data_IF_971770747198
#
_entry.id   IF_971770747198
#
_cell.length_a   1.000
_cell.length_b   1.000
_cell.length_c   1.000
_cell.angle_alpha   90.00
_cell.angle_beta   90.00
_cell.angle_gamma   90.00
#
_symmetry.space_group_name_H-M   'P 1'
#
loop_
_entity.id
_entity.type
_entity.pdbx_description
1 polymer ?
#
# COMPACT_ATOMS: atom_id res chain seq x y z
N UNK A 1 -25.64 4.60 -16.08
CA UNK A 1 -26.83 5.16 -14.74
C UNK A 1 -26.31 6.62 -15.15
N UNK A 2 -25.32 7.89 -15.07
CA UNK A 2 -25.45 9.37 -15.20
C UNK A 2 -26.59 10.18 -15.02
N UNK A 3 -27.53 9.44 -16.23
CA UNK A 3 -28.65 10.40 -16.64
C UNK A 3 -29.69 10.00 -15.64
N UNK A 4 -29.93 9.40 -14.88
CA UNK A 4 -30.80 8.54 -13.55
C UNK A 4 -30.80 9.93 -12.24
N UNK A 5 -28.77 10.20 -12.16
CA UNK A 5 -28.56 11.36 -11.70
C UNK A 5 -28.53 12.90 -12.17
N UNK A 6 -29.34 12.95 -12.80
CA UNK A 6 -29.54 13.96 -13.95
C UNK A 6 -28.43 14.28 -14.42
N UNK A 7 -26.92 13.90 -14.64
CA UNK A 7 -25.78 13.98 -15.50
C UNK A 7 -26.30 13.81 -16.81
N UNK A 8 -26.06 14.54 -17.74
CA UNK A 8 -26.31 14.55 -19.59
C UNK A 8 -25.36 14.63 -19.80
N UNK A 9 -24.18 15.42 -19.39
CA UNK A 9 -22.57 15.32 -20.24
C UNK A 9 -21.87 15.39 -18.87
N UNK A 10 -21.32 14.04 -19.37
CA UNK A 10 -20.06 13.50 -18.92
C UNK A 10 -18.91 14.25 -18.95
N UNK A 11 -18.43 14.52 -19.99
CA UNK A 11 -17.35 15.36 -20.20
C UNK A 11 -16.71 16.30 -19.27
N UNK A 12 -18.18 17.54 -19.54
CA UNK A 12 -18.16 18.83 -18.56
C UNK A 12 -18.61 18.56 -17.03
N UNK A 13 -18.96 17.17 -16.37
CA UNK A 13 -18.91 17.00 -15.24
C UNK A 13 -17.37 16.47 -14.95
N UNK A 14 -16.60 15.99 -15.29
CA UNK A 14 -15.44 15.64 -15.65
C UNK A 14 -14.23 16.80 -15.75
N UNK A 15 -14.60 17.53 -16.31
CA UNK A 15 -13.68 19.03 -16.83
C UNK A 15 -12.96 19.45 -16.15
N UNK A 16 -13.09 19.55 -14.57
CA UNK A 16 -12.23 19.88 -13.50
C UNK A 16 -11.99 18.66 -12.26
N UNK A 17 -13.02 18.44 -12.00
CA UNK A 17 -12.47 16.58 -11.39
C UNK A 17 -11.10 16.53 -11.65
N UNK A 18 -10.69 16.04 -10.55
CA UNK A 18 -9.07 15.47 -10.35
C UNK A 18 -7.96 16.05 -10.69
N UNK A 19 -8.29 17.52 -11.06
CA UNK A 19 -7.07 18.48 -11.50
C UNK A 19 -6.53 19.13 -10.52
N UNK A 20 -5.56 18.61 -10.30
CA UNK A 20 -4.98 19.11 -9.05
C UNK A 20 -3.34 19.52 -9.67
N UNK A 21 -2.98 20.37 -8.91
CA UNK A 21 -1.48 20.51 -9.54
C UNK A 21 -0.43 20.25 -8.42
N UNK A 22 -0.48 19.59 -7.78
CA UNK A 22 0.52 19.00 -6.83
C UNK A 22 0.86 17.96 -7.83
N UNK A 23 2.64 18.20 -7.84
CA UNK A 23 3.37 17.52 -8.05
C UNK A 23 3.43 16.26 -7.45
N UNK A 24 3.69 14.80 -8.40
CA UNK A 24 3.98 13.92 -7.92
C UNK A 24 5.50 13.91 -7.15
N UNK A 25 5.87 14.26 -5.96
CA UNK A 25 7.00 13.93 -5.49
C UNK A 25 7.25 12.64 -4.27
N UNK A 26 7.96 11.67 -4.74
CA UNK A 26 7.93 10.28 -4.20
C UNK A 26 9.19 10.59 -2.50
N UNK A 27 10.06 11.56 -2.74
CA UNK A 27 11.16 12.20 -2.15
C UNK A 27 10.65 12.61 -1.01
N UNK A 28 9.50 13.63 -0.25
CA UNK A 28 8.79 13.81 0.46
C UNK A 28 7.89 12.78 1.46
N UNK A 29 8.64 12.91 3.16
CA UNK A 29 7.81 12.62 4.18
C UNK A 29 8.07 10.88 4.16
N UNK A 30 8.44 10.15 5.25
CA UNK A 30 8.41 8.63 5.07
C UNK A 30 7.24 7.97 5.40
N UNK A 31 6.51 8.83 5.75
CA UNK A 31 4.70 7.52 6.29
C UNK A 31 3.96 7.77 4.69
N UNK A 32 4.45 8.02 3.92
CA UNK A 32 3.93 7.91 2.21
C UNK A 32 3.53 6.72 1.69
N UNK A 33 4.48 5.62 2.63
CA UNK A 33 4.58 4.01 2.18
C UNK A 33 3.49 3.27 2.76
N UNK A 34 2.87 4.11 3.63
CA UNK A 34 1.81 3.55 4.45
C UNK A 34 0.14 4.00 3.61
N UNK A 35 0.11 5.36 2.14
CA UNK A 35 -1.08 5.78 1.79
C UNK A 35 -1.26 5.00 0.79
N UNK A 36 -2.63 4.88 0.54
CA UNK A 36 -3.17 3.85 -0.45
C UNK A 36 -2.93 3.92 -2.00
N UNK A 37 -3.18 5.35 -1.79
CA UNK A 37 -2.42 5.94 -3.27
C UNK A 37 -1.38 5.48 -3.43
N UNK A 38 -0.21 5.88 -2.50
CA UNK A 38 1.23 5.47 -2.91
C UNK A 38 1.33 3.84 -3.11
N UNK A 39 0.58 3.07 -2.22
CA UNK A 39 0.63 2.15 -2.33
C UNK A 39 0.15 1.03 -3.66
N UNK A 40 -1.12 1.82 -4.49
CA UNK A 40 -1.29 1.62 -5.84
C UNK A 40 -0.36 1.96 -7.03
N UNK A 41 0.14 3.32 -6.73
CA UNK A 41 1.28 3.70 -7.54
C UNK A 41 2.22 2.48 -7.86
N UNK A 42 2.61 2.29 -6.44
CA UNK A 42 4.02 1.19 -6.10
C UNK A 42 3.76 -0.34 -6.81
N UNK A 43 2.45 -0.65 -6.39
CA UNK A 43 2.14 -1.77 -7.14
C UNK A 43 2.34 -1.63 -8.92
N UNK A 44 1.76 -0.47 -9.04
CA UNK A 44 2.11 -0.21 -10.90
C UNK A 44 2.98 -0.58 -11.00
N UNK A 45 4.36 0.03 -10.33
CA UNK A 45 5.86 0.41 -10.34
C UNK A 45 6.46 -0.95 -10.63
N UNK A 46 6.16 -1.87 -9.33
CA UNK A 46 6.80 -3.34 -9.44
C UNK A 46 6.37 -4.20 -10.37
N UNK A 47 5.38 -3.91 -11.34
CA UNK A 47 4.68 -4.93 -12.02
C UNK A 47 5.04 -4.03 -13.82
N UNK A 48 5.17 -3.39 -13.93
CA UNK A 48 5.82 -2.44 -15.31
C UNK A 48 7.19 -2.61 -15.55
N UNK A 49 7.76 -3.56 -16.90
CA UNK A 49 9.08 -3.31 -16.85
C UNK A 49 9.38 -2.02 -17.40
N UNK A 50 10.91 -2.21 -17.06
CA UNK A 50 11.81 -0.85 -17.57
C UNK A 50 11.20 -0.63 -18.77
N UNK A 51 11.39 0.33 -19.61
CA UNK A 51 11.21 1.07 -21.69
C UNK A 51 9.66 0.69 -22.15
N UNK A 52 8.82 0.16 -20.92
CA UNK A 52 7.38 0.02 -21.42
C UNK A 52 6.74 0.88 -21.96
N UNK A 53 6.02 1.11 -22.81
CA UNK A 53 4.47 1.60 -23.33
C UNK A 53 3.96 0.98 -22.58
N UNK A 54 2.98 2.29 -21.96
CA UNK A 54 2.29 2.32 -21.02
C UNK A 54 0.50 3.36 -21.25
N UNK A 55 -0.13 3.13 -21.41
CA UNK A 55 -1.75 3.61 -21.58
C UNK A 55 -2.25 3.66 -20.11
N UNK A 56 -2.45 4.78 -19.39
CA UNK A 56 -2.86 5.53 -18.55
C UNK A 56 -4.42 6.05 -18.45
N UNK A 57 -5.17 4.61 -18.68
CA UNK A 57 -6.85 5.46 -18.63
C UNK A 57 -7.49 5.91 -17.62
N UNK A 58 -8.23 7.41 -17.94
CA UNK A 58 -8.44 7.99 -16.80
C UNK A 58 -7.44 8.12 -15.77
N UNK A 59 -6.19 9.35 -16.52
CA UNK A 59 -5.25 9.14 -15.48
C UNK A 59 -5.04 10.45 -14.69
N UNK A 60 -5.88 11.16 -15.32
CA UNK A 60 -6.48 12.32 -14.14
C UNK A 60 -5.09 13.44 -14.39
N UNK A 61 -4.55 14.15 -13.11
CA UNK A 61 -2.91 14.82 -13.44
C UNK A 61 -1.92 14.31 -13.81
N UNK A 62 -1.66 12.40 -13.49
CA UNK A 62 -0.89 11.98 -14.36
C UNK A 62 -0.38 11.09 -13.20
N UNK A 63 -1.16 10.67 -12.18
CA UNK A 63 -0.11 9.83 -10.83
C UNK A 63 1.24 8.80 -11.22
N UNK A 64 1.33 8.31 -12.74
CA UNK A 64 1.68 7.30 -13.01
C UNK A 64 3.35 8.12 -13.17
N UNK A 65 3.78 8.94 -13.16
CA UNK A 65 5.09 9.90 -13.53
C UNK A 65 6.17 9.04 -12.96
N UNK A 66 6.17 8.20 -11.64
CA UNK A 66 6.78 7.20 -11.52
C UNK A 66 7.79 6.56 -12.44
N UNK A 67 6.95 5.43 -13.20
CA UNK A 67 7.46 4.88 -14.32
C UNK A 67 8.00 5.58 -15.36
N UNK A 68 8.44 7.21 -15.13
CA UNK A 68 9.05 7.86 -16.22
C UNK A 68 10.77 7.62 -15.25
N UNK A 69 11.03 7.11 -14.20
CA UNK A 69 12.49 7.05 -13.67
C UNK A 69 12.82 5.28 -14.07
N UNK A 70 11.93 4.77 -14.56
CA UNK A 70 11.73 3.23 -15.83
C UNK A 70 11.70 3.69 -17.13
N UNK A 71 12.29 4.76 -17.29
CA UNK A 71 12.44 4.67 -19.03
C UNK A 71 10.91 4.73 -19.60
N UNK A 72 10.03 4.36 -19.10
CA UNK A 72 9.10 4.28 -19.49
C UNK A 72 8.17 5.36 -20.50
N UNK A 73 7.33 5.29 -21.53
CA UNK A 73 6.60 6.18 -22.04
C UNK A 73 5.04 5.69 -22.15
N UNK A 74 4.61 6.95 -21.31
CA UNK A 74 3.01 7.22 -20.58
C UNK A 74 2.26 7.83 -22.01
N UNK A 75 1.16 7.47 -21.95
CA UNK A 75 0.10 8.07 -22.96
C UNK A 75 -1.21 8.24 -21.89
N UNK A 76 -1.95 9.55 -21.62
CA UNK A 76 -3.01 9.67 -20.77
C UNK A 76 -3.93 9.87 -21.73
N UNK A 77 -4.84 9.05 -21.02
CA UNK A 77 -6.93 9.70 -21.58
C UNK A 77 -7.81 10.12 -20.33
N UNK A 78 -8.13 10.88 -20.51
CA UNK A 78 -9.06 11.74 -19.24
C UNK A 78 -10.07 12.00 -19.82
N UNK A 79 -11.09 13.10 -19.29
CA UNK A 79 -12.00 13.69 -20.01
C UNK A 79 -11.80 15.44 -19.25
N UNK A 80 -11.03 15.70 -18.11
CA UNK A 80 -10.36 16.95 -17.49
C UNK A 80 -9.18 16.95 -18.83
N UNK A 81 -9.80 18.16 -19.31
CA UNK A 81 -8.43 18.70 -20.25
C UNK A 81 -7.33 19.60 -19.38
N UNK A 82 -7.98 19.93 -17.79
CA UNK A 82 -7.23 20.82 -17.36
C UNK A 82 -6.09 19.68 -16.74
N UNK A 83 -6.62 18.52 -16.00
CA UNK A 83 -5.71 17.28 -15.63
C UNK A 83 -4.27 16.55 -16.30
N UNK A 84 -5.25 16.86 -17.89
CA UNK A 84 -4.25 16.32 -18.77
C UNK A 84 -3.14 17.04 -19.77
N UNK A 85 -3.30 18.49 -18.94
CA UNK A 85 -2.27 19.53 -19.46
C UNK A 85 -0.90 19.75 -18.01
N UNK A 86 -1.42 18.91 -16.57
CA UNK A 86 -0.75 19.05 -15.85
C UNK A 86 0.03 17.51 -15.76
N UNK A 87 -0.85 16.51 -16.38
CA UNK A 87 -0.26 15.71 -16.72
C UNK A 87 0.97 15.62 -17.42
N UNK A 88 0.69 16.54 -19.29
CA UNK A 88 1.92 16.53 -19.78
C UNK A 88 3.01 17.94 -19.14
N UNK A 89 2.82 18.84 -18.74
CA UNK A 89 3.17 19.85 -18.32
C UNK A 89 4.37 19.95 -16.84
N UNK A 90 3.57 18.87 -16.14
CA UNK A 90 4.63 18.57 -14.23
C UNK A 90 4.44 17.32 -14.41
N UNK A 91 3.70 16.61 -14.46
CA UNK A 91 4.12 14.98 -14.72
C UNK A 91 5.12 14.16 -15.54
N UNK A 92 5.25 15.16 -16.39
CA UNK A 92 5.94 14.46 -18.06
C UNK A 92 5.49 13.40 -18.90
N UNK A 93 3.84 13.17 -18.89
CA UNK A 93 3.47 12.46 -19.84
C UNK A 93 3.84 12.55 -20.97
N UNK A 94 4.31 11.32 -21.81
CA UNK A 94 4.85 11.56 -23.27
C UNK A 94 3.71 12.60 -24.33
N UNK A 95 2.58 11.73 -23.81
CA UNK A 95 1.36 12.07 -25.01
C UNK A 95 0.13 12.45 -24.16
N UNK A 96 -1.04 12.57 -24.51
CA UNK A 96 -1.80 12.91 -23.34
C UNK A 96 -3.45 13.35 -24.58
N UNK A 97 -4.48 12.63 -24.30
CA UNK A 97 -5.87 12.69 -25.12
C UNK A 97 -6.82 12.91 -24.01
N UNK A 98 -7.92 13.96 -24.69
CA UNK A 98 -8.92 14.77 -24.21
C UNK A 98 -10.23 14.28 -24.46
N UNK A 99 -10.55 13.54 -24.44
CA UNK A 99 -12.30 12.68 -24.92
C UNK A 99 -12.12 11.11 -24.15
N UNK A 100 -13.09 10.07 -24.72
CA UNK A 100 -13.39 9.09 -24.43
C UNK A 100 -12.32 7.82 -25.03
N UNK A 101 -12.24 6.64 -24.19
CA UNK A 101 -11.17 6.06 -25.36
C UNK A 101 -12.26 5.23 -26.25
N UNK A 102 -13.24 5.25 -26.90
CA UNK A 102 -14.03 5.11 -27.88
C UNK A 102 -13.54 6.12 -28.98
N UNK A 103 -13.37 7.30 -28.57
CA UNK A 103 -12.62 8.55 -29.83
C UNK A 103 -10.89 8.50 -29.68
N UNK A 104 -10.53 7.51 -29.28
CA UNK A 104 -8.74 7.45 -29.27
C UNK A 104 -8.45 6.45 -30.23
N UNK A 105 -7.72 7.66 -31.47
CA UNK A 105 -7.12 7.16 -32.32
C UNK A 105 -5.65 6.69 -32.02
N UNK A 106 -5.22 5.42 -32.15
CA UNK A 106 -3.94 5.12 -31.94
C UNK A 106 -4.00 3.78 -32.65
N UNK A 107 -2.46 2.99 -33.04
CA UNK A 107 -2.13 1.82 -33.63
C UNK A 107 -3.08 1.06 -32.44
N UNK A 108 -3.78 -0.24 -33.15
CA UNK A 108 -3.77 -1.57 -32.03
C UNK A 108 -2.35 -2.15 -31.90
N UNK A 109 -2.46 -3.28 -31.16
CA UNK A 109 -1.61 -3.23 -30.66
C UNK A 109 0.08 -2.87 -29.51
N UNK A 110 -0.21 -1.72 -29.38
CA UNK A 110 0.92 -0.45 -29.20
C UNK A 110 0.99 -0.72 -27.98
N UNK A 111 0.51 -0.96 -27.11
CA UNK A 111 0.92 -0.65 -25.55
C UNK A 111 1.16 -2.17 -25.29
N UNK A 112 2.36 -2.42 -23.86
CA UNK A 112 3.00 -3.31 -23.40
C UNK A 112 2.24 -3.50 -22.22
N UNK A 113 1.49 -2.20 -21.64
CA UNK A 113 0.54 -2.34 -20.42
C UNK A 113 -0.62 -1.13 -21.21
N UNK A 114 -1.53 -1.64 -20.31
CA UNK A 114 -2.64 -0.44 -19.90
C UNK A 114 -3.37 -1.04 -18.36
N UNK A 115 -3.15 0.60 -17.77
CA UNK A 115 -3.46 0.59 -16.80
C UNK A 115 -4.70 1.70 -15.98
N UNK A 116 -5.39 1.47 -15.20
CA UNK A 116 -5.87 2.87 -14.38
C UNK A 116 -6.04 2.41 -13.04
N UNK A 117 -6.13 3.56 -12.28
CA UNK A 117 -6.48 3.44 -10.92
C UNK A 117 -7.59 4.78 -10.73
N UNK A 118 -8.50 3.72 -10.09
CA UNK A 118 -10.16 4.54 -9.57
C UNK A 118 -10.93 5.15 -10.51
N UNK A 119 -11.00 3.91 -11.71
CA UNK A 119 -12.02 4.66 -13.01
C UNK A 119 -13.18 3.83 -12.74
N UNK A 120 -13.15 1.92 -12.48
CA UNK A 120 -13.67 1.06 -12.83
C UNK A 120 -15.23 1.71 -12.00
N UNK A 121 -15.06 2.16 -10.81
CA UNK A 121 -16.39 2.41 -10.57
C UNK A 121 -17.11 3.68 -10.75
N UNK A 122 -16.36 4.26 -12.05
CA UNK A 122 -17.15 5.32 -12.37
C UNK A 122 -17.37 5.28 -13.61
N UNK A 123 -17.36 3.91 -14.38
CA UNK A 123 -17.90 3.49 -15.83
C UNK A 123 -19.48 2.85 -14.89
N UNK A 124 -20.52 3.16 -16.13
CA UNK A 124 -21.51 2.77 -15.80
C UNK A 124 -21.91 1.26 -16.15
N UNK A 125 -22.55 0.41 -15.63
CA UNK A 125 -22.54 -1.48 -15.65
C UNK A 125 -22.70 -1.81 -17.20
N UNK A 126 -23.27 -1.07 -17.66
CA UNK A 126 -23.74 -1.04 -18.71
C UNK A 126 -22.55 -0.93 -20.05
N UNK A 127 -22.10 -0.33 -19.50
CA UNK A 127 -20.68 -0.07 -20.55
C UNK A 127 -19.45 -0.72 -20.46
N UNK A 128 -18.87 -0.98 -19.25
CA UNK A 128 -17.63 -2.12 -18.98
C UNK A 128 -16.97 -2.43 -19.79
N UNK A 129 -17.96 -3.75 -20.77
CA UNK A 129 -17.66 -4.46 -20.84
C UNK A 129 -17.06 -4.23 -22.43
N UNK A 130 -17.46 -3.23 -23.28
CA UNK A 130 -17.35 -2.30 -23.98
C UNK A 130 -16.38 -1.39 -24.14
N UNK A 131 -15.89 -1.21 -22.68
CA UNK A 131 -14.23 -0.48 -22.17
C UNK A 131 -13.20 -1.69 -22.20
N UNK A 132 -13.36 -2.83 -21.59
CA UNK A 132 -12.74 -3.57 -21.44
C UNK A 132 -11.87 -4.18 -22.86
N UNK A 133 -13.03 -4.31 -23.29
CA UNK A 133 -13.19 -4.80 -25.13
C UNK A 133 -12.00 -3.69 -26.30
N UNK A 134 -12.41 -2.54 -25.94
CA UNK A 134 -11.78 -1.38 -26.56
C UNK A 134 -10.43 -0.51 -26.30
N UNK A 135 -10.44 -1.27 -24.82
CA UNK A 135 -8.93 -1.09 -24.41
C UNK A 135 -7.80 -2.26 -24.83
N UNK A 136 -8.75 -3.57 -24.89
CA UNK A 136 -8.09 -4.74 -25.61
C UNK A 136 -7.32 -4.61 -27.32
N UNK A 137 -7.72 -4.03 -27.24
CA UNK A 137 -7.47 -3.41 -29.01
C UNK A 137 -6.06 -2.76 -28.95
N UNK A 138 -6.00 -1.86 -28.30
CA UNK A 138 -4.46 -0.96 -27.93
C UNK A 138 -3.39 -1.93 -27.36
N UNK A 139 -3.79 -2.91 -26.38
CA UNK A 139 -2.84 -3.58 -25.90
C UNK A 139 -1.99 -4.55 -26.26
N UNK A 140 -0.82 -5.20 -26.45
CA UNK A 140 -0.29 -6.31 -27.53
C UNK A 140 -0.53 -7.60 -26.90
N UNK A 141 -0.56 -8.50 -27.04
CA UNK A 141 -0.85 -10.31 -26.86
C UNK A 141 0.11 -10.32 -25.72
N UNK A 142 1.13 -9.99 -25.69
CA UNK A 142 1.97 -10.41 -24.59
C UNK A 142 1.25 -9.83 -23.11
N UNK A 143 0.92 -8.14 -24.00
CA UNK A 143 0.40 -6.98 -22.92
C UNK A 143 0.02 -7.73 -21.82
N UNK A 144 -0.13 -6.45 -20.47
CA UNK A 144 -0.70 -6.81 -19.24
C UNK A 144 -1.55 -5.39 -18.97
N UNK A 145 -2.85 -5.85 -18.88
CA UNK A 145 -3.77 -4.98 -18.25
C UNK A 145 -3.30 -4.64 -16.45
N UNK A 146 -3.50 -3.57 -15.89
CA UNK A 146 -3.25 -3.87 -14.61
C UNK A 146 -4.22 -2.54 -13.86
N UNK A 147 -5.69 -2.98 -12.98
CA UNK A 147 -6.37 -2.13 -12.76
C UNK A 147 -6.04 -1.92 -11.07
N UNK A 148 -6.61 -0.92 -10.26
CA UNK A 148 -7.19 -0.56 -8.99
C UNK A 148 -7.97 -0.05 -9.27
N UNK A 149 -9.14 -1.07 -8.49
CA UNK A 149 -10.96 -1.09 -8.65
C UNK A 149 -11.32 -0.67 -7.34
N UNK A 150 -12.06 0.24 -6.97
CA UNK A 150 -13.20 0.16 -5.92
C UNK A 150 -14.03 -1.08 -6.11
N UNK A 151 -14.19 -1.68 -5.11
CA UNK A 151 -14.80 -2.87 -4.84
C UNK A 151 -16.18 -3.20 -3.94
N UNK A 152 -17.13 -3.49 -4.38
CA UNK A 152 -18.20 -3.49 -2.79
C UNK A 152 -19.25 -3.98 -3.41
N UNK A 153 -20.56 -3.81 -2.92
CA UNK A 153 -22.08 -3.48 -2.56
C UNK A 153 -22.58 -2.71 -2.20
N UNK A 154 -22.35 -1.60 -3.52
CA UNK A 154 -23.95 -0.41 -3.49
C UNK A 154 -24.81 -0.67 -4.04
N UNK A 155 -26.02 -0.29 -3.23
CA UNK A 155 -27.31 -0.44 -3.95
C UNK A 155 -28.04 0.36 -4.57
N UNK A 156 -27.53 0.83 -5.54
CA UNK A 156 -28.03 2.18 -6.59
C UNK A 156 -29.40 2.26 -6.61
N UNK A 157 -30.24 1.40 -6.75
CA UNK A 157 -31.55 0.81 -7.25
C UNK A 157 -32.75 1.38 -5.84
N UNK A 158 -32.29 1.29 -4.69
CA UNK A 158 -32.28 1.86 -3.45
C UNK A 158 -33.17 3.26 -3.11
N UNK A 159 -31.54 4.16 -3.93
CA UNK A 159 -31.67 5.53 -4.33
C UNK A 159 -32.97 5.96 -4.56
N UNK A 160 -33.26 6.66 -3.72
CA UNK A 160 -34.05 8.21 -4.57
C UNK A 160 -33.33 9.02 -5.46
N UNK A 161 -34.07 9.64 -6.85
CA UNK A 161 -33.25 10.42 -7.52
C UNK A 161 -32.48 11.57 -7.06
N UNK A 162 -32.69 11.83 -5.80
CA UNK A 162 -32.07 13.39 -5.28
C UNK A 162 -30.70 12.42 -4.33
N UNK A 163 -30.81 11.66 -3.50
CA UNK A 163 -29.99 10.89 -3.13
C UNK A 163 -28.64 9.86 -4.28
N UNK A 164 -29.23 9.30 -5.00
CA UNK A 164 -28.45 8.87 -5.97
C UNK A 164 -27.44 10.40 -6.95
N UNK A 165 -28.58 11.58 -7.15
CA UNK A 165 -27.79 12.32 -7.38
C UNK A 165 -26.05 13.19 -6.67
N UNK A 166 -27.03 13.02 -5.25
CA UNK A 166 -25.93 13.14 -4.31
C UNK A 166 -24.52 12.42 -4.19
N UNK A 167 -24.74 11.47 -4.22
CA UNK A 167 -23.72 10.07 -4.31
C UNK A 167 -22.82 10.10 -5.04
N UNK A 168 -23.63 10.88 -6.85
CA UNK A 168 -22.75 10.86 -7.99
C UNK A 168 -22.07 12.06 -8.09
N UNK A 169 -22.57 13.54 -7.63
CA UNK A 169 -22.22 14.49 -7.79
C UNK A 169 -21.01 14.72 -6.91
N UNK A 170 -20.28 14.24 -5.95
CA UNK A 170 -19.35 14.10 -4.77
C UNK A 170 -17.79 13.92 -5.65
N UNK A 171 -18.15 12.40 -5.76
CA UNK A 171 -17.21 11.54 -6.59
C UNK A 171 -17.65 11.32 -8.23
N UNK A 172 -18.79 10.82 -8.70
CA UNK A 172 -18.92 10.52 -9.86
C UNK A 172 -19.15 8.33 -9.68
N UNK A 173 -19.14 8.16 -8.57
CA UNK A 173 -19.44 6.19 -8.67
C UNK A 173 -20.77 6.27 -8.89
N UNK A 174 -20.92 5.45 -10.25
CA UNK A 174 -21.93 4.81 -11.01
C UNK A 174 -22.27 3.66 -11.30
N UNK A 175 -21.62 2.23 -10.76
CA UNK A 175 -20.60 1.17 -11.82
C UNK A 175 -20.15 0.48 -10.47
N UNK A 176 -19.98 1.09 -9.19
CA UNK A 176 -18.83 0.31 -8.23
C UNK A 176 -20.03 -1.91 -8.05
N UNK A 177 -18.89 -2.14 -8.31
CA UNK A 177 -19.22 -3.57 -8.33
C UNK A 177 -18.27 -4.84 -7.30
N UNK A 178 -18.53 -5.73 -6.64
CA UNK A 178 -17.63 -6.84 -5.91
C UNK A 178 -16.61 -7.05 -6.42
N UNK A 179 -15.61 -7.84 -6.15
CA UNK A 179 -14.37 -8.59 -6.68
C UNK A 179 -14.92 -9.49 -7.81
N UNK A 180 -15.72 -10.39 -7.19
CA UNK A 180 -16.30 -11.11 -8.30
C UNK A 180 -16.90 -11.13 -9.43
N UNK A 181 -18.13 -10.07 -9.20
CA UNK A 181 -18.41 -9.20 -10.61
C UNK A 181 -16.97 -8.55 -11.12
N UNK A 182 -16.40 -7.79 -10.85
CA UNK A 182 -15.39 -7.83 -11.85
C UNK A 182 -14.13 -8.66 -12.38
N UNK A 183 -13.69 -9.65 -11.64
CA UNK A 183 -12.79 -10.58 -11.83
C UNK A 183 -13.73 -11.33 -13.27
N UNK A 184 -14.98 -11.89 -13.23
CA UNK A 184 -15.72 -12.31 -14.37
C UNK A 184 -16.09 -11.17 -15.38
N UNK A 185 -15.77 -9.90 -15.46
CA UNK A 185 -15.62 -9.18 -16.70
C UNK A 185 -14.63 -9.60 -17.18
N UNK A 186 -13.61 -9.17 -16.42
CA UNK A 186 -12.14 -9.41 -17.37
C UNK A 186 -11.79 -10.84 -17.92
N UNK A 187 -12.71 -11.83 -17.45
CA UNK A 187 -12.44 -13.38 -17.92
C UNK A 187 -13.37 -13.45 -18.86
N UNK A 188 -13.97 -12.62 -19.24
CA UNK A 188 -14.78 -12.47 -20.92
C UNK A 188 -13.41 -11.97 -21.82
N UNK A 189 -12.50 -11.36 -21.65
CA UNK A 189 -11.67 -10.68 -22.73
C UNK A 189 -10.49 -11.56 -22.47
N UNK A 190 -9.85 -12.29 -21.47
CA UNK A 190 -8.19 -12.66 -20.83
C UNK A 190 -8.84 -13.86 -20.01
N UNK A 191 -8.19 -14.84 -20.98
CA UNK A 191 -7.24 -15.98 -20.45
C UNK A 191 -7.25 -16.37 -19.09
N UNK A 192 -6.42 -15.12 -18.57
CA UNK A 192 -5.79 -15.45 -17.25
C UNK A 192 -6.21 -14.08 -16.49
N UNK A 193 -6.54 -13.91 -15.74
CA UNK A 193 -7.15 -13.06 -14.81
C UNK A 193 -6.73 -13.33 -13.65
N UNK A 194 -6.45 -12.07 -12.75
CA UNK A 194 -6.64 -12.51 -11.27
C UNK A 194 -6.85 -11.28 -10.52
N UNK A 195 -7.26 -11.31 -9.13
CA UNK A 195 -7.81 -10.00 -8.76
C UNK A 195 -7.70 -10.44 -7.06
N UNK A 196 -7.07 -9.67 -6.42
CA UNK A 196 -6.93 -9.61 -4.53
C UNK A 196 -7.54 -8.24 -4.17
N UNK A 197 -7.88 -8.42 -3.01
CA UNK A 197 -8.54 -7.45 -2.42
C UNK A 197 -7.21 -7.13 -1.29
N UNK A 198 -6.76 -5.79 -1.55
CA UNK A 198 -5.84 -5.08 -0.62
C UNK A 198 -5.98 -4.50 0.24
N UNK A 199 -7.32 -3.70 0.73
CA UNK A 199 -7.37 -3.08 1.44
C UNK A 199 -8.68 -3.08 1.58
N UNK A 200 -9.34 -2.67 2.99
CA UNK A 200 -10.65 -2.22 3.22
C UNK A 200 -10.73 -0.75 2.73
N UNK A 201 -11.77 -0.02 2.50
CA UNK A 201 -11.84 1.26 2.59
C UNK A 201 -12.35 1.85 3.82
N UNK A 202 -11.42 2.16 4.50
CA UNK A 202 -11.88 2.73 5.98
C UNK A 202 -11.61 3.84 5.79
N UNK A 203 -12.66 4.92 5.95
CA UNK A 203 -12.25 6.43 5.41
C UNK A 203 -11.38 6.85 6.28
N UNK A 204 -10.93 7.76 5.15
CA UNK A 204 -9.58 8.50 5.47
C UNK A 204 -9.91 9.95 6.31
N UNK A 205 -8.89 10.41 6.80
CA UNK A 205 -9.22 11.41 7.41
C UNK A 205 -10.21 12.80 7.17
N UNK A 206 -9.74 12.95 5.49
CA UNK A 206 -9.97 13.82 4.02
C UNK A 206 -11.50 13.08 4.23
N UNK A 207 -11.85 11.66 4.08
CA UNK A 207 -12.59 11.10 3.48
C UNK A 207 -14.12 11.50 4.48
N UNK A 208 -13.48 11.40 5.51
CA UNK A 208 -14.87 11.73 6.82
C UNK A 208 -15.01 13.33 6.88
N UNK A 209 -14.38 13.96 6.75
CA UNK A 209 -14.54 15.39 6.51
C UNK A 209 -15.39 15.35 5.38
N UNK A 210 -14.98 15.35 3.98
CA UNK A 210 -15.69 15.09 2.52
C UNK A 210 -17.12 14.32 3.17
N UNK A 211 -17.12 13.33 3.44
CA UNK A 211 -18.83 12.84 3.82
C UNK A 211 -19.34 13.55 5.01
N UNK A 212 -18.86 14.32 6.11
CA UNK A 212 -19.32 15.27 6.29
C UNK A 212 -20.29 16.48 5.84
N UNK A 213 -19.02 17.14 5.17
CA UNK A 213 -19.71 18.25 4.29
C UNK A 213 -19.95 17.91 2.90
N UNK A 214 -20.08 17.34 2.14
CA UNK A 214 -20.48 17.09 0.62
C UNK A 214 -21.58 16.28 0.47
N UNK A 215 -21.03 14.90 1.33
CA UNK A 215 -22.33 13.88 1.24
C UNK A 215 -23.57 14.35 2.16
N UNK A 216 -23.39 14.87 3.32
CA UNK A 216 -24.44 15.22 4.14
C UNK A 216 -24.48 13.97 5.50
N UNK A 217 -23.76 13.10 5.35
CA UNK A 217 -23.40 11.81 5.79
C UNK A 217 -23.73 11.93 7.06
N UNK A 218 -24.06 11.16 8.25
CA UNK A 218 -23.89 11.64 10.13
C UNK A 218 -23.33 11.25 10.36
N UNK A 219 -22.01 11.82 10.43
CA UNK A 219 -20.84 11.97 10.67
C UNK A 219 -20.81 12.34 12.27
N UNK A 220 -20.16 12.10 13.31
CA UNK A 220 -20.01 12.89 14.32
C UNK A 220 -19.52 14.52 14.15
N UNK A 221 -19.84 15.82 14.46
CA UNK A 221 -19.69 16.61 14.21
C UNK A 221 -18.44 17.32 15.15
N UNK A 222 -18.29 16.32 16.04
CA UNK A 222 -17.05 16.63 17.00
C UNK A 222 -15.57 15.91 16.36
N UNK A 223 -16.45 14.43 15.62
CA UNK A 223 -15.11 13.95 15.06
C UNK A 223 -14.98 14.85 13.79
N UNK A 224 -15.34 15.08 13.20
CA UNK A 224 -15.73 16.39 11.55
C UNK A 224 -14.37 17.51 12.02
N UNK A 225 -14.80 17.89 12.89
CA UNK A 225 -14.43 19.47 13.66
C UNK A 225 -12.69 18.58 14.05
N UNK A 226 -12.75 17.82 14.98
CA UNK A 226 -11.01 16.79 15.59
C UNK A 226 -10.00 16.76 14.00
N UNK A 227 -10.61 16.24 12.87
CA UNK A 227 -10.11 15.68 12.04
C UNK A 227 -9.57 16.96 10.83
N UNK A 228 -10.55 17.94 10.98
CA UNK A 228 -9.83 19.34 10.53
C UNK A 228 -9.12 20.62 10.92
N UNK A 229 -8.79 20.15 12.48
CA UNK A 229 -7.69 20.49 13.60
C UNK A 229 -6.53 20.04 12.80
N UNK A 230 -6.44 18.54 12.43
CA UNK A 230 -4.86 17.69 12.33
C UNK A 230 -4.06 18.30 11.29
N UNK A 231 -3.06 18.73 11.59
CA UNK A 231 -2.08 19.00 10.41
C UNK A 231 -1.64 17.75 9.11
N UNK A 232 -1.33 17.64 8.07
CA UNK A 232 -1.39 16.90 7.00
C UNK A 232 -0.66 15.25 7.73
N UNK A 233 0.50 16.01 8.60
CA UNK A 233 1.24 14.70 9.15
C UNK A 233 0.03 13.62 10.43
N UNK A 234 -1.29 14.70 10.98
CA UNK A 234 -1.47 13.50 11.71
C UNK A 234 -3.00 13.33 10.92
N UNK A 235 -3.46 14.19 9.86
CA UNK A 235 -4.17 13.23 9.27
C UNK A 235 -3.72 11.62 8.29
N UNK A 236 -2.36 11.79 7.87
CA UNK A 236 -1.86 10.25 7.96
C UNK A 236 -1.52 9.57 8.86
N UNK A 237 -1.41 10.18 10.09
CA UNK A 237 -0.96 9.42 11.14
C UNK A 237 -2.54 8.64 11.33
N UNK A 238 -3.55 9.50 11.74
CA UNK A 238 -5.10 8.70 11.80
C UNK A 238 -5.69 7.92 10.91
N UNK A 239 -4.70 8.12 9.15
CA UNK A 239 -5.29 7.14 8.04
C UNK A 239 -4.47 6.02 8.23
N UNK A 240 -3.35 5.83 9.03
CA UNK A 240 -2.53 4.44 9.18
C UNK A 240 -3.42 4.04 10.66
N UNK A 241 -3.63 4.70 11.88
CA UNK A 241 -4.36 3.87 12.92
C UNK A 241 -5.55 3.51 12.46
N UNK A 242 -6.74 4.17 11.75
CA UNK A 242 -7.80 3.79 10.96
C UNK A 242 -7.96 2.62 9.93
N UNK A 243 -6.54 2.12 10.00
CA UNK A 243 -6.79 0.96 9.20
C UNK A 243 -6.59 0.79 7.41
N UNK A 244 -5.91 1.91 6.81
CA UNK A 244 -5.50 2.24 5.57
C UNK A 244 -4.15 1.60 5.21
N UNK A 245 -3.48 1.31 6.39
CA UNK A 245 -2.00 0.59 5.90
C UNK A 245 -2.81 -0.89 5.03
N UNK A 246 -2.08 -1.10 4.10
CA UNK A 246 -1.86 -2.27 3.43
C UNK A 246 -2.15 -3.49 4.02
N UNK A 247 -3.28 -3.76 4.16
CA UNK A 247 -4.19 -4.98 5.05
C UNK A 247 -4.84 -6.29 3.66
N UNK A 248 -4.10 -7.25 3.77
CA UNK A 248 -4.50 -9.11 2.78
C UNK A 248 -5.64 -9.02 3.57
N UNK A 249 -6.44 -8.88 3.30
CA UNK A 249 -7.74 -8.85 4.10
C UNK A 249 -8.32 -10.62 3.57
N UNK A 250 -7.62 -11.11 2.77
CA UNK A 250 -7.63 -12.19 2.50
C UNK A 250 -6.66 -13.50 2.94
N UNK A 251 -5.64 -12.68 3.08
CA UNK A 251 -4.52 -13.81 4.53
C UNK A 251 -5.16 -13.55 5.79
N UNK A 252 -5.54 -12.54 6.38
CA UNK A 252 -6.35 -12.21 7.79
C UNK A 252 -7.74 -13.05 7.52
N UNK A 253 -8.25 -13.22 6.82
CA UNK A 253 -9.57 -14.22 6.58
C UNK A 253 -10.75 -13.07 7.32
N UNK A 254 -10.14 -11.54 7.14
CA UNK A 254 -11.44 -10.99 7.11
C UNK A 254 -12.78 -10.88 5.94
N UNK A 255 -14.03 -11.03 6.43
CA UNK A 255 -14.96 -11.10 5.01
C UNK A 255 -13.89 -10.28 3.87
N UNK A 256 -14.35 -10.65 2.96
CA UNK A 256 -14.35 -10.14 1.16
C UNK A 256 -15.66 -9.02 1.07
N UNK A 257 -15.19 -7.94 -0.07
CA UNK A 257 -17.01 -7.15 0.15
C UNK A 257 -17.18 -7.85 -0.91
N UNK A 258 -17.09 -9.18 -1.88
CA UNK A 258 -18.70 -9.97 -2.05
C UNK A 258 -19.25 -10.90 -1.12
N UNK A 259 -18.82 -11.11 0.51
CA UNK A 259 -19.64 -11.32 1.80
C UNK A 259 -20.32 -10.67 2.47
N UNK A 260 -19.80 -9.50 2.80
CA UNK A 260 -20.76 -8.32 3.74
C UNK A 260 -21.60 -7.17 2.37
N UNK A 261 -22.72 -6.97 3.01
CA UNK A 261 -23.50 -6.06 2.37
C UNK A 261 -23.02 -4.53 2.95
N UNK A 262 -22.61 -3.35 1.94
CA UNK A 262 -22.12 -2.11 2.46
C UNK A 262 -20.80 -1.82 2.40
N UNK A 263 -20.00 -3.41 2.96
CA UNK A 263 -18.82 -3.26 2.69
C UNK A 263 -18.04 -2.64 1.23
N UNK A 264 -16.88 -1.60 1.39
CA UNK A 264 -16.23 -1.14 0.12
C UNK A 264 -14.75 -1.67 0.69
N UNK A 265 -13.86 -2.26 -0.14
CA UNK A 265 -12.66 -2.89 -0.40
C UNK A 265 -11.80 -1.97 -1.92
N UNK A 266 -10.16 -2.33 -1.33
CA UNK A 266 -9.76 -1.95 -2.98
C UNK A 266 -9.15 -2.96 -3.40
N UNK A 267 -9.44 -3.01 -4.81
CA UNK A 267 -8.72 -4.62 -5.67
C UNK A 267 -7.75 -4.45 -6.20
N UNK A 268 -6.45 -5.33 -6.47
CA UNK A 268 -5.80 -5.16 -7.78
C UNK A 268 -5.96 -6.08 -8.67
N UNK A 269 -6.65 -5.80 -9.75
CA UNK A 269 -6.74 -7.20 -10.78
C UNK A 269 -5.64 -7.00 -11.88
N UNK A 270 -5.49 -8.22 -12.28
CA UNK A 270 -4.48 -8.39 -13.34
C UNK A 270 -5.20 -9.27 -14.65
N UNK A 271 -4.99 -8.40 -15.82
CA UNK A 271 -5.84 -9.44 -17.16
C UNK A 271 -4.43 -9.58 -18.07
N UNK A 272 -4.40 -10.97 -18.61
CA UNK A 272 -3.36 -10.77 -19.79
C UNK A 272 -4.15 -12.19 -20.83
N UNK A 273 -3.66 -12.19 -22.37
CA UNK A 273 -3.51 -13.06 -23.21
C UNK A 273 -2.82 -14.50 -22.81
N UNK A 274 -1.47 -14.07 -22.10
CA UNK A 274 -0.72 -14.89 -21.86
C UNK A 274 -0.62 -15.23 -20.31
N UNK A 275 0.06 -16.44 -19.64
CA UNK A 275 -0.03 -16.51 -18.15
C UNK A 275 0.77 -15.45 -17.61
N UNK A 276 0.08 -14.76 -16.10
CA UNK A 276 0.22 -13.64 -15.95
C UNK A 276 1.43 -14.15 -14.79
N UNK A 277 2.83 -13.37 -15.10
CA UNK A 277 3.50 -13.52 -14.12
C UNK A 277 3.58 -13.71 -12.72
N UNK A 278 4.02 -14.54 -11.71
CA UNK A 278 4.18 -14.87 -10.48
C UNK A 278 4.60 -13.17 -10.53
N UNK A 279 3.68 -12.47 -8.90
CA UNK A 279 3.92 -11.27 -9.10
C UNK A 279 5.21 -10.88 -8.44
N UNK A 280 5.91 -9.91 -8.38
CA UNK A 280 7.29 -9.55 -7.41
C UNK A 280 6.94 -9.30 -5.89
N UNK A 281 5.70 -9.48 -5.61
CA UNK A 281 5.18 -9.62 -4.30
C UNK A 281 5.16 -10.41 -3.55
N UNK A 282 4.95 -11.99 -4.32
CA UNK A 282 4.92 -13.07 -3.43
C UNK A 282 6.74 -13.50 -3.05
N UNK A 283 6.83 -13.30 -1.47
CA UNK A 283 7.79 -14.01 -0.94
C UNK A 283 8.14 -15.13 -0.65
N UNK A 284 9.21 -15.58 -1.62
CA UNK A 284 9.27 -17.02 -1.99
C UNK A 284 9.58 -17.61 -0.48
N UNK A 285 9.38 -18.91 -0.70
CA UNK A 285 9.66 -20.02 -0.16
C UNK A 285 10.87 -20.47 -0.38
N UNK A 286 12.03 -19.86 0.40
CA UNK A 286 13.44 -20.51 -0.08
C UNK A 286 13.69 -21.25 0.99
N UNK A 287 13.90 -22.73 0.56
CA UNK A 287 14.44 -23.49 1.30
C UNK A 287 15.67 -22.76 2.13
N UNK A 288 15.55 -23.25 3.41
CA UNK A 288 17.15 -22.86 4.16
C UNK A 288 18.13 -23.28 4.34
N UNK A 289 19.23 -22.84 3.96
CA UNK A 289 20.59 -23.43 3.99
C UNK A 289 20.64 -24.32 5.47
N UNK A 290 21.52 -25.26 5.27
CA UNK A 290 21.44 -25.69 7.01
C UNK A 290 22.82 -24.54 7.87
N UNK A 291 22.33 -24.87 9.12
CA UNK A 291 22.52 -23.96 10.08
C UNK A 291 23.69 -23.73 10.57
N UNK A 292 24.07 -22.55 10.63
CA UNK A 292 24.33 -21.53 12.08
C UNK A 292 23.45 -20.93 12.68
N UNK A 293 23.44 -21.36 14.13
CA UNK A 293 21.96 -21.53 14.79
C UNK A 293 20.72 -20.05 14.47
N UNK A 294 19.73 -20.10 13.94
CA UNK A 294 19.18 -19.21 13.12
C UNK A 294 17.92 -18.76 13.85
N UNK A 295 17.94 -17.64 13.32
CA UNK A 295 17.08 -16.63 13.70
C UNK A 295 15.07 -16.69 14.06
N UNK A 296 15.29 -18.17 12.83
CA UNK A 296 13.60 -18.48 12.88
C UNK A 296 13.71 -19.37 14.58
N UNK A 297 14.76 -20.01 15.02
CA UNK A 297 14.44 -20.85 16.48
C UNK A 297 13.60 -20.00 17.26
N UNK A 298 12.13 -20.51 17.64
CA UNK A 298 11.59 -19.70 18.36
C UNK A 298 11.60 -19.78 19.72
N UNK A 299 12.34 -20.44 20.26
CA UNK A 299 13.02 -20.79 21.48
C UNK A 299 14.06 -19.81 22.51
N UNK A 300 14.71 -19.37 20.85
CA UNK A 300 15.67 -18.14 21.10
C UNK A 300 15.50 -16.85 22.08
N UNK A 301 14.17 -16.65 21.57
CA UNK A 301 13.26 -15.19 21.40
C UNK A 301 11.52 -15.44 22.72
N UNK A 302 11.80 -14.92 23.44
CA UNK A 302 10.90 -14.68 24.46
C UNK A 302 9.95 -14.07 25.01
N UNK A 303 10.15 -12.37 25.22
CA UNK A 303 9.50 -11.14 25.38
C UNK A 303 9.86 -10.40 24.46
N UNK A 304 8.62 -9.79 23.95
CA UNK A 304 8.97 -8.18 23.36
C UNK A 304 9.36 -8.40 21.48
N UNK A 305 9.38 -9.67 21.64
CA UNK A 305 9.37 -10.37 20.09
C UNK A 305 8.15 -10.35 18.78
N UNK A 306 8.09 -10.18 18.06
CA UNK A 306 7.29 -10.25 16.67
C UNK A 306 7.83 -11.42 16.10
N UNK A 307 6.71 -11.50 15.19
CA UNK A 307 7.31 -13.04 14.38
C UNK A 307 8.54 -12.45 13.33
N UNK A 308 8.66 -14.12 12.51
CA UNK A 308 10.09 -13.95 11.57
C UNK A 308 9.41 -13.02 10.14
N UNK A 309 10.05 -11.86 10.00
CA UNK A 309 10.13 -11.14 9.08
C UNK A 309 11.19 -11.70 7.42
N UNK A 310 10.89 -11.65 6.43
CA UNK A 310 11.52 -12.19 5.48
C UNK A 310 11.98 -10.67 4.21
N UNK A 311 13.15 -10.26 4.15
CA UNK A 311 13.86 -9.54 3.22
C UNK A 311 13.99 -10.46 2.07
N UNK A 312 14.49 -9.35 1.07
CA UNK A 312 15.04 -9.98 -0.42
C UNK A 312 16.09 -10.94 0.00
N UNK A 313 17.10 -11.13 0.92
CA UNK A 313 18.51 -11.45 1.30
C UNK A 313 18.47 -12.19 2.03
N UNK A 314 17.50 -12.14 3.48
CA UNK A 314 17.42 -12.27 4.78
C UNK A 314 16.27 -12.67 5.99
N UNK A 315 16.32 -13.23 6.92
CA UNK A 315 15.33 -13.23 7.86
C UNK A 315 15.62 -11.94 8.90
N UNK A 316 14.83 -11.88 9.46
CA UNK A 316 15.20 -11.14 10.81
C UNK A 316 13.94 -11.39 12.04
N UNK A 317 13.98 -11.26 13.22
CA UNK A 317 12.84 -10.54 14.04
C UNK A 317 13.05 -9.24 14.62
N UNK A 318 12.22 -8.65 14.67
CA UNK A 318 11.68 -7.22 14.73
C UNK A 318 11.45 -7.37 16.56
N UNK A 319 11.62 -6.81 17.61
CA UNK A 319 11.43 -6.34 19.08
C UNK A 319 11.40 -5.27 19.40
N UNK A 320 10.09 -5.05 20.71
CA UNK A 320 9.97 -3.72 21.26
C UNK A 320 11.08 -3.48 22.05
N UNK A 321 10.65 -2.48 22.84
CA UNK A 321 11.41 -1.81 23.78
C UNK A 321 12.12 -2.00 24.56
N UNK A 322 11.42 -2.88 25.06
CA UNK A 322 12.25 -4.14 26.29
C UNK A 322 11.88 -5.31 25.61
N UNK A 323 12.64 -6.49 24.92
CA UNK A 323 12.92 -7.99 24.53
C UNK A 323 13.73 -8.67 24.97
N UNK A 324 13.53 -9.47 25.68
CA UNK A 324 14.74 -10.68 26.16
C UNK A 324 14.42 -12.20 24.79
N UNK A 325 16.13 -12.05 25.20
CA UNK A 325 16.35 -13.53 24.01
C UNK A 325 16.78 -14.66 25.63
N UNK A 326 16.73 -15.64 25.44
CA UNK A 326 17.12 -17.03 25.88
C UNK A 326 18.28 -17.58 25.37
N UNK A 327 19.31 -17.60 26.09
CA UNK A 327 20.44 -18.30 24.91
C UNK A 327 21.08 -19.46 26.19
N UNK A 328 21.14 -20.69 25.47
CA UNK A 328 21.41 -22.10 26.39
C UNK A 328 22.69 -22.89 25.05
N UNK A 329 23.40 -23.81 25.91
CA UNK A 329 24.75 -24.26 25.57
C UNK A 329 25.53 -23.71 25.14
N UNK A 330 25.84 -22.30 25.84
CA UNK A 330 26.60 -21.10 25.30
C UNK A 330 27.96 -21.76 26.07
N UNK A 331 29.27 -21.24 25.41
CA UNK A 331 30.45 -21.82 25.63
C UNK A 331 31.82 -20.96 24.95
N UNK A 332 31.27 -19.89 24.30
CA UNK A 332 31.63 -18.45 23.18
C UNK A 332 31.37 -17.28 23.68
N UNK A 333 31.95 -16.50 23.24
CA UNK A 333 31.85 -15.06 23.09
C UNK A 333 30.51 -15.36 22.02
N UNK A 334 29.41 -13.85 22.30
CA UNK A 334 28.45 -14.12 21.00
C UNK A 334 28.37 -12.67 20.21
N UNK A 335 27.80 -12.77 19.11
CA UNK A 335 28.11 -11.86 17.93
C UNK A 335 26.71 -11.68 17.50
N UNK A 336 26.14 -10.50 17.81
CA UNK A 336 24.80 -10.16 17.36
C UNK A 336 24.79 -9.13 16.10
N UNK A 337 24.02 -9.56 14.80
CA UNK A 337 23.78 -8.42 14.13
C UNK A 337 22.53 -7.38 13.98
N UNK A 338 22.72 -6.37 14.82
CA UNK A 338 21.04 -5.64 14.79
C UNK A 338 21.36 -4.58 14.01
N UNK A 339 20.28 -4.27 14.00
CA UNK A 339 19.62 -2.86 12.84
C UNK A 339 18.11 -2.45 13.52
N UNK A 340 17.71 -1.30 12.94
CA UNK A 340 16.94 -0.61 13.21
C UNK A 340 16.57 0.23 11.70
N UNK A 341 14.72 0.07 11.89
CA UNK A 341 13.67 0.88 10.91
C UNK A 341 13.57 2.21 10.56
N UNK A 342 13.48 2.97 12.41
CA UNK A 342 13.19 4.35 12.15
C UNK A 342 13.13 4.92 11.23
N UNK A 343 12.36 6.01 10.78
CA UNK A 343 12.80 7.08 9.76
C UNK A 343 13.63 8.42 10.68
N UNK A 344 15.02 8.21 9.98
CA UNK A 344 16.25 9.07 9.87
C UNK A 344 17.23 9.32 11.37
N UNK A 345 17.64 7.84 12.24
CA UNK A 345 17.81 8.55 13.59
C UNK A 345 19.10 8.83 13.25
N UNK A 346 19.67 9.30 12.54
CA UNK A 346 20.73 10.53 12.53
C UNK A 346 20.59 11.66 13.26
N UNK A 347 19.94 12.29 13.24
CA UNK A 347 19.69 13.28 14.14
C UNK A 347 19.30 12.98 15.81
N UNK A 348 18.62 12.01 16.27
CA UNK A 348 18.23 11.74 17.53
C UNK A 348 19.23 10.35 17.03
N UNK A 349 20.35 10.01 18.03
CA UNK A 349 20.88 8.41 18.23
C UNK A 349 20.04 7.99 18.82
N UNK A 350 20.25 5.98 18.66
CA UNK A 350 18.91 5.27 19.54
C UNK A 350 20.45 4.36 20.34
N UNK A 351 20.03 5.03 21.96
CA UNK A 351 20.94 3.71 22.52
C UNK A 351 20.20 2.38 22.84
N UNK A 352 21.10 1.31 22.49
CA UNK A 352 20.72 -0.23 22.92
C UNK A 352 21.85 -0.72 24.06
N UNK A 353 20.69 -1.65 24.89
CA UNK A 353 21.43 -2.09 26.17
C UNK A 353 21.23 -3.62 26.23
N UNK A 354 22.45 -4.45 26.73
CA UNK A 354 22.52 -5.55 26.08
C UNK A 354 22.66 -6.16 27.91
N UNK A 355 21.57 -6.55 29.11
CA UNK A 355 21.02 -6.61 30.20
C UNK A 355 21.39 -8.21 30.91
N UNK A 356 21.63 -8.62 31.49
CA UNK A 356 21.61 -9.88 32.01
C UNK A 356 20.25 -9.81 32.93
N UNK A 357 19.26 -10.59 32.59
CA UNK A 357 17.73 -10.34 33.06
C UNK A 357 18.00 -11.02 34.53
N UNK A 358 19.11 -12.24 34.44
CA UNK A 358 19.11 -13.55 36.34
C UNK A 358 19.58 -12.39 37.43
N UNK A 359 20.31 -11.25 36.74
CA UNK A 359 21.31 -10.34 37.71
C UNK A 359 21.23 -9.02 37.96
N UNK A 360 20.60 -8.57 36.35
CA UNK A 360 20.05 -6.84 36.56
C UNK A 360 21.60 -6.65 36.04
N UNK A 361 22.98 -7.19 35.62
CA UNK A 361 23.82 -6.61 35.07
C UNK A 361 24.19 -6.26 33.70
N UNK A 362 24.23 -4.62 33.27
CA UNK A 362 24.65 -4.60 31.77
C UNK A 362 25.98 -5.13 31.76
N UNK A 363 25.70 -6.21 30.77
CA UNK A 363 26.98 -6.46 29.68
C UNK A 363 27.20 -5.46 28.92
N UNK A 364 26.30 -5.23 27.76
CA UNK A 364 26.99 -3.93 26.94
C UNK A 364 25.94 -2.71 26.50
N UNK A 365 26.20 -1.53 25.69
CA UNK A 365 25.36 -0.23 25.74
C UNK A 365 26.31 0.02 24.57
N UNK A 366 25.76 0.19 23.33
CA UNK A 366 25.76 0.73 21.95
C UNK A 366 24.73 2.01 21.58
N UNK A 367 25.12 2.66 20.42
CA UNK A 367 24.58 4.19 20.11
C UNK A 367 24.49 3.85 18.76
N UNK A 368 22.98 3.48 18.25
CA UNK A 368 23.08 3.31 16.59
C UNK A 368 22.54 4.97 16.56
N UNK A 369 23.50 5.25 15.00
CA UNK A 369 23.38 6.50 14.60
C UNK A 369 23.02 6.54 13.17
N UNK A 370 22.10 5.45 12.71
CA UNK A 370 22.33 5.30 10.97
C UNK A 370 21.40 3.74 10.93
N UNK A 371 20.71 3.81 10.15
CA UNK A 371 19.34 2.19 10.15
C UNK A 371 20.44 0.95 9.35
N UNK A 372 21.63 1.26 9.62
CA UNK A 372 22.59 0.38 8.75
C UNK A 372 22.48 -1.08 10.15
N UNK A 373 23.13 -1.92 9.55
CA UNK A 373 23.02 -3.43 10.60
C UNK A 373 25.02 -2.89 11.40
N UNK A 374 24.72 -3.02 12.83
CA UNK A 374 25.74 -3.46 13.87
C UNK A 374 26.37 -4.67 13.87
N UNK A 375 27.13 -4.64 14.49
CA UNK A 375 28.17 -6.04 15.14
C UNK A 375 28.36 -5.72 16.44
N UNK A 376 27.73 -6.26 16.93
CA UNK A 376 27.60 -6.31 18.86
C UNK A 376 28.32 -7.48 18.97
N UNK A 377 29.50 -7.49 20.03
CA UNK A 377 30.11 -8.94 20.59
C UNK A 377 30.03 -8.60 22.25
N UNK A 378 29.29 -9.53 22.76
CA UNK A 378 29.25 -9.90 23.99
C UNK A 378 30.38 -11.07 24.60
N UNK A 379 30.91 -10.56 25.67
CA UNK A 379 31.68 -11.88 26.43
C UNK A 379 30.76 -12.80 27.11
N UNK A 380 30.67 -13.84 26.83
CA UNK A 380 29.47 -15.10 26.99
C UNK A 380 30.35 -16.13 27.57
N UNK A 381 31.27 -16.51 26.87
CA UNK A 381 32.35 -17.44 26.79
C UNK A 381 32.62 -18.20 28.72
N UNK A 382 32.09 -17.98 29.49
CA UNK A 382 32.09 -18.24 31.19
C UNK A 382 31.02 -18.57 31.32
N UNK A 383 29.66 -18.29 30.93
CA UNK A 383 28.08 -19.16 30.78
C UNK A 383 28.00 -20.33 30.13
N UNK A 384 27.11 -21.00 31.10
CA UNK A 384 26.51 -22.05 29.82
C UNK A 384 25.25 -21.57 29.49
N UNK A 385 24.52 -20.50 29.80
CA UNK A 385 22.65 -20.07 29.61
C UNK A 385 23.06 -18.84 29.75
N UNK A 386 22.38 -17.88 29.41
CA UNK A 386 22.08 -16.43 29.43
C UNK A 386 20.61 -16.12 29.12
N UNK A 387 19.92 -15.34 29.82
CA UNK A 387 18.51 -14.56 29.74
C UNK A 387 19.53 -13.37 29.59
N UNK A 388 18.91 -12.50 28.19
CA UNK A 388 19.78 -11.45 27.35
C UNK A 388 18.17 -10.69 27.47
N UNK A 389 18.18 -9.59 28.32
CA UNK A 389 17.70 -8.93 27.93
C UNK A 389 18.01 -7.25 27.23
N UNK A 390 16.97 -7.04 26.22
CA UNK A 390 17.85 -6.28 25.40
C UNK A 390 16.70 -4.84 25.17
N UNK A 391 17.30 -3.88 26.03
CA UNK A 391 16.47 -3.05 26.39
C UNK A 391 17.02 -1.44 25.34
N UNK A 392 16.30 -0.54 25.31
CA UNK A 392 16.61 0.45 24.51
C UNK A 392 16.21 2.36 24.87
N UNK A 393 17.38 2.77 25.14
CA UNK A 393 16.95 4.00 25.81
C UNK A 393 16.27 5.44 24.66
N UNK A 394 15.20 5.55 24.79
CA UNK A 394 14.50 7.31 24.00
C UNK A 394 14.03 7.75 25.39
N UNK A 395 14.16 8.88 25.14
CA UNK A 395 12.87 9.39 26.32
C UNK A 395 11.69 10.08 24.96
N UNK A 396 11.39 9.41 23.75
CA UNK A 396 10.28 9.81 22.77
C UNK A 396 9.98 8.65 23.23
N UNK A 397 8.17 8.52 22.68
CA UNK A 397 8.08 7.45 22.65
C UNK A 397 6.21 7.79 21.18
N UNK A 398 7.22 6.79 20.15
CA UNK A 398 6.31 6.65 19.22
C UNK A 398 5.16 6.04 19.54
N UNK A 399 3.90 5.86 19.33
CA UNK A 399 2.95 5.16 19.79
C UNK A 399 1.85 4.79 18.43
N UNK A 400 1.52 3.84 18.33
CA UNK A 400 1.08 2.56 16.56
C UNK A 400 0.58 1.58 17.16
N UNK A 401 -1.17 1.56 17.74
CA UNK A 401 -1.51 -0.18 16.99
C UNK A 401 -1.10 -1.29 17.94
N UNK A 402 -1.96 -1.78 18.80
CA UNK A 402 -1.93 -3.20 19.29
C UNK A 402 -3.48 -3.93 20.01
N UNK A 403 -2.74 -5.34 20.55
CA UNK A 403 -4.04 -5.91 20.80
C UNK A 403 -4.78 -5.60 22.21
N UNK A 404 -4.17 -4.82 23.01
CA UNK A 404 -4.70 -4.57 25.05
C UNK A 404 -4.19 -3.00 24.69
N UNK A 405 -3.60 -2.25 23.81
CA UNK A 405 -3.40 -0.61 24.11
C UNK A 405 -3.30 0.32 23.27
N UNK A 406 -2.93 -0.60 21.95
CA UNK A 406 -1.15 0.09 21.93
C UNK A 406 -0.59 0.50 20.71
N UNK A 407 0.26 0.13 19.79
CA UNK A 407 1.49 -0.24 20.30
C UNK A 407 2.18 -1.26 19.53
N UNK A 408 2.17 -1.52 18.17
CA UNK A 408 2.49 -2.38 17.01
C UNK A 408 4.11 -2.14 16.70
N UNK A 409 4.84 -0.71 17.10
CA UNK A 409 5.27 0.03 16.13
C UNK A 409 6.30 0.99 17.39
N UNK A 410 6.01 0.24 18.09
CA UNK A 410 7.21 0.69 19.87
C UNK A 410 8.25 0.64 19.29
N UNK A 411 9.41 1.57 20.21
CA UNK A 411 10.78 1.43 19.68
C UNK A 411 11.65 0.28 19.86
N UNK A 412 11.91 -0.05 18.39
CA UNK A 412 12.46 -1.51 18.14
C UNK A 412 13.29 -1.71 17.65
N UNK A 413 13.61 -3.12 17.59
CA UNK A 413 15.33 -3.51 17.14
C UNK A 413 15.27 -4.92 15.99
N UNK A 414 15.60 -4.97 14.99
CA UNK A 414 15.51 -5.88 14.09
C UNK A 414 16.97 -6.46 14.84
N UNK A 415 17.18 -8.13 14.55
CA UNK A 415 18.24 -8.93 14.74
C UNK A 415 18.22 -10.06 13.55
N UNK A 416 19.68 -9.71 13.01
CA UNK A 416 19.16 -10.72 11.59
C UNK A 416 21.05 -11.31 11.64
N UNK A 417 21.44 -11.67 12.78
CA UNK A 417 22.33 -13.08 13.10
C UNK A 417 22.43 -12.76 14.22
N UNK A 418 22.53 -14.50 15.16
CA UNK A 418 23.01 -14.88 15.97
C UNK A 418 23.96 -15.72 15.75
N UNK A 419 25.63 -15.65 16.03
CA UNK A 419 26.36 -16.38 16.24
C UNK A 419 27.31 -17.02 16.99
N UNK A 420 27.67 -17.77 17.77
CA UNK A 420 29.06 -17.96 18.44
C UNK A 420 30.21 -17.83 17.53
N UNK A 421 31.62 -17.56 18.48
CA UNK A 421 33.07 -17.09 18.03
C UNK A 421 33.71 -18.01 18.22
#
# INVERSE_FOLDING_TARGET
>A
MYKRAGITDIKKFYEEKFATDARFDVSGIPLWNYNINFAKYFWIYRNVKPNSRVLDFGCGSGTLAVLKSKGCKITGIDYSKKALEIAKKVNNYDSVFCGSIFEFDQPPKYFDYIVSLDVFGHIPFEEKDAVIQELKKYLKDEGVMLHGIECGNVNYDEMTGDELKAFVEVDGHVGIENKARNINRFKKFFQHTDGEVRFNIENSADEYIKQSEEYKSRIDPNLTNYLKSLSAGEKIAFDIANGLVQIKMEELKHPSPDSSAGSLGFMYLRASGLPLREPVYRCTDKQLPEPLTPLHDPRLFCRGWHAIEKADNSYFRWGANDSLIRLTKLNKDLRLKIFSAFPDIKKEHVTVFFINEDTGRLIYKTVLKSNNEYAIFLKTSNLEKLNLSIFVDTTWKPALYNPETGDWRTLGIGIREISLL
#
